data_IF_029554211361
#
_entry.id   IF_029554211361
#
_cell.length_a   1.000
_cell.length_b   1.000
_cell.length_c   1.000
_cell.angle_alpha   90.00
_cell.angle_beta   90.00
_cell.angle_gamma   90.00
#
_symmetry.space_group_name_H-M   'P 1'
#
loop_
_entity.id
_entity.type
_entity.pdbx_description
1 polymer ?
#
# COMPACT_ATOMS: atom_id res chain seq x y z
N UNK A 1 10.11 16.04 -3.79
CA UNK A 1 9.34 16.10 -2.85
C UNK A 1 7.63 16.24 -3.81
N UNK A 2 7.55 17.35 -4.45
CA UNK A 2 6.26 17.98 -4.74
C UNK A 2 5.80 16.82 -5.89
N UNK A 3 6.82 16.28 -6.59
CA UNK A 3 5.86 15.31 -7.49
C UNK A 3 5.64 14.00 -6.74
N UNK A 4 6.36 13.51 -5.98
CA UNK A 4 5.88 12.38 -4.81
C UNK A 4 4.41 12.70 -4.23
N UNK A 5 5.03 13.85 -4.07
CA UNK A 5 2.89 14.32 -3.23
C UNK A 5 1.90 14.10 -3.98
N UNK A 6 2.32 15.10 -5.63
CA UNK A 6 1.42 15.06 -6.04
C UNK A 6 0.74 13.63 -6.64
N UNK A 7 1.62 12.78 -6.85
CA UNK A 7 1.52 11.36 -7.38
C UNK A 7 0.66 10.29 -6.31
N UNK A 8 0.82 11.11 -5.09
CA UNK A 8 0.08 10.28 -3.72
C UNK A 8 -1.02 10.72 -3.80
N UNK A 9 -1.23 12.32 -4.05
CA UNK A 9 -2.48 12.78 -4.29
C UNK A 9 -3.25 12.34 -5.19
N UNK A 10 -3.00 12.21 -6.00
CA UNK A 10 -3.55 11.58 -7.83
C UNK A 10 -4.10 10.48 -7.64
N UNK A 11 -3.42 9.55 -6.53
CA UNK A 11 -4.16 7.88 -6.15
C UNK A 11 -5.28 7.88 -5.57
N UNK A 12 -5.30 8.62 -4.68
CA UNK A 12 -6.35 9.14 -3.47
C UNK A 12 -7.25 10.00 -4.13
N UNK A 13 -7.22 10.72 -5.45
CA UNK A 13 -8.72 11.15 -6.03
C UNK A 13 -8.97 10.36 -6.67
N UNK A 14 -8.43 9.51 -7.48
CA UNK A 14 -9.02 8.24 -8.29
C UNK A 14 -10.46 7.34 -7.45
N UNK A 15 -9.96 7.05 -6.30
CA UNK A 15 -10.36 6.57 -5.11
C UNK A 15 -11.55 7.27 -4.68
N UNK A 16 -11.77 8.64 -4.43
CA UNK A 16 -11.73 9.27 -3.32
C UNK A 16 -13.61 8.87 -3.64
N UNK A 17 -14.00 9.06 -5.11
CA UNK A 17 -15.74 8.88 -5.11
C UNK A 17 -16.04 7.39 -5.31
N UNK A 18 -15.63 6.37 -4.65
CA UNK A 18 -15.58 5.12 -3.89
C UNK A 18 -16.21 4.56 -3.26
N UNK A 19 -17.29 4.11 -2.69
CA UNK A 19 -17.86 3.62 -2.00
C UNK A 19 -17.55 2.81 -0.79
N UNK A 20 -17.32 2.68 0.37
CA UNK A 20 -16.42 2.06 0.79
C UNK A 20 -16.51 0.31 0.55
N UNK A 21 -17.76 -0.10 0.02
CA UNK A 21 -17.81 -1.48 -0.56
C UNK A 21 -16.84 -1.85 -1.73
N UNK A 22 -17.14 -0.92 -3.01
CA UNK A 22 -16.16 -1.06 -4.01
C UNK A 22 -14.81 -0.93 -3.60
N UNK A 23 -14.11 -0.40 -2.77
CA UNK A 23 -12.64 -0.16 -2.69
C UNK A 23 -12.39 -1.27 -2.40
N UNK A 24 -13.28 -2.92 -1.91
CA UNK A 24 -13.03 -3.74 -1.89
C UNK A 24 -13.33 -4.90 -2.86
N UNK A 25 -13.75 -4.38 -3.73
CA UNK A 25 -14.44 -5.02 -4.81
C UNK A 25 -12.99 -6.00 -6.23
N UNK A 26 -13.20 -7.08 -6.13
CA UNK A 26 -12.14 -7.83 -7.18
C UNK A 26 -12.76 -8.12 -8.33
N UNK A 27 -13.09 -7.48 -9.61
CA UNK A 27 -13.73 -7.69 -10.51
C UNK A 27 -13.65 -8.94 -11.46
N UNK A 28 -12.62 -9.08 -11.14
CA UNK A 28 -11.77 -10.33 -12.36
C UNK A 28 -10.37 -11.08 -11.21
N UNK A 29 -10.16 -12.17 -11.38
CA UNK A 29 -8.80 -12.55 -10.69
C UNK A 29 -7.81 -12.01 -11.25
N UNK A 30 -7.85 -11.21 -12.36
CA UNK A 30 -6.37 -10.68 -12.89
C UNK A 30 -5.88 -8.86 -12.01
N UNK A 31 -7.44 -8.64 -12.04
CA UNK A 31 -7.53 -7.37 -11.41
C UNK A 31 -7.64 -7.53 -9.75
N UNK A 32 -6.81 -6.86 -8.87
CA UNK A 32 -6.51 -6.26 -7.80
C UNK A 32 -7.93 -5.25 -7.53
N UNK A 33 -8.75 -5.40 -6.07
CA UNK A 33 -9.37 -4.42 -5.81
C UNK A 33 -8.62 -3.18 -5.21
N UNK A 34 -9.13 -1.72 -5.57
CA UNK A 34 -8.73 -0.80 -5.29
C UNK A 34 -8.09 -0.30 -3.69
N UNK A 35 -8.34 -1.30 -3.30
CA UNK A 35 -7.71 -1.59 -1.84
C UNK A 35 -6.24 -1.76 -1.62
N UNK A 36 -6.20 -2.74 -2.21
CA UNK A 36 -5.11 -3.69 -2.32
C UNK A 36 -3.98 -2.90 -3.51
N UNK A 37 -4.58 -2.12 -3.75
CA UNK A 37 -3.66 -1.39 -5.01
C UNK A 37 -3.31 0.00 -3.88
N UNK A 38 -3.71 0.68 -3.73
CA UNK A 38 -3.25 1.70 -2.11
C UNK A 38 -2.32 1.29 -1.09
N UNK A 39 -2.68 -0.11 -0.84
CA UNK A 39 -1.76 -0.68 0.28
C UNK A 39 -0.73 -0.87 -0.39
N UNK A 40 -0.69 -1.72 -2.03
CA UNK A 40 0.61 -1.99 -2.58
C UNK A 40 1.84 -0.91 -2.84
N UNK A 41 1.20 -0.03 -3.28
CA UNK A 41 1.89 1.44 -3.65
C UNK A 41 2.18 1.73 -2.55
N UNK A 42 2.06 1.86 -1.19
CA UNK A 42 2.35 2.22 0.40
C UNK A 42 3.58 0.88 0.69
N UNK A 43 3.18 -0.13 0.44
CA UNK A 43 4.11 -1.36 0.60
C UNK A 43 5.76 -1.78 -0.10
N UNK A 44 5.33 -0.55 -1.31
CA UNK A 44 6.99 -0.84 -2.37
C UNK A 44 7.54 0.55 -1.38
N UNK A 45 7.04 1.29 -1.13
CA UNK A 45 8.00 2.66 -0.33
C UNK A 45 8.53 1.88 0.78
N UNK A 46 7.57 0.87 1.29
CA UNK A 46 8.51 0.91 2.75
C UNK A 46 8.97 -0.31 2.96
N UNK A 47 9.13 -1.22 1.79
CA UNK A 47 9.70 -2.05 1.59
C UNK A 47 11.18 -1.84 1.11
N UNK A 48 11.00 -1.12 0.25
CA UNK A 48 12.31 -1.30 -0.95
C UNK A 48 13.31 0.15 -0.93
N UNK A 49 12.38 1.03 -0.10
CA UNK A 49 13.23 2.45 0.59
C UNK A 49 13.35 2.83 1.87
N UNK A 50 12.50 2.73 2.91
CA UNK A 50 12.18 2.96 3.92
C UNK A 50 12.83 1.74 5.13
N UNK A 51 12.75 0.50 4.77
CA UNK A 51 13.23 -0.18 5.47
C UNK A 51 14.70 -0.59 5.08
N UNK A 52 15.14 -0.39 4.28
CA UNK A 52 16.64 -0.96 3.63
C UNK A 52 17.63 0.44 4.90
N UNK A 53 16.58 1.73 4.92
CA UNK A 53 17.21 3.30 5.46
C UNK A 53 16.95 3.10 7.38
N UNK A 54 16.31 1.82 7.74
CA UNK A 54 16.03 1.95 9.11
C UNK A 54 15.09 2.90 9.27
N UNK A 55 13.98 3.12 8.60
CA UNK A 55 12.88 3.93 8.68
C UNK A 55 11.60 3.72 8.60
N UNK A 56 11.14 2.01 8.22
CA UNK A 56 10.27 1.95 7.64
C UNK A 56 9.39 1.98 9.27
N UNK A 57 7.87 2.60 8.59
CA UNK A 57 6.87 2.69 10.36
C UNK A 57 6.64 1.26 11.07
N UNK A 58 6.82 1.40 11.96
CA UNK A 58 6.34 0.01 12.93
C UNK A 58 4.72 -0.42 13.00
N UNK A 59 4.50 -1.45 13.34
CA UNK A 59 2.95 -1.80 13.38
C UNK A 59 2.45 -2.19 12.25
N UNK A 60 2.96 -2.67 11.33
CA UNK A 60 2.66 -3.03 9.79
C UNK A 60 2.87 -4.54 9.68
N UNK A 61 3.37 -5.24 10.91
CA UNK A 61 3.43 -6.64 10.22
C UNK A 61 2.62 -7.39 9.73
N UNK A 62 2.76 -8.07 8.66
CA UNK A 62 2.24 -8.97 7.86
C UNK A 62 1.49 -8.23 6.33
N UNK A 63 2.03 -6.97 6.28
CA UNK A 63 1.72 -6.13 5.08
C UNK A 63 2.74 -6.62 3.94
N UNK A 64 3.97 -7.47 4.64
CA UNK A 64 4.27 -7.78 3.49
C UNK A 64 3.40 -8.96 2.54
N UNK A 65 3.27 -9.79 3.51
CA UNK A 65 2.31 -11.36 2.60
C UNK A 65 1.24 -10.51 1.96
N UNK A 66 0.36 -9.04 2.66
CA UNK A 66 -0.60 -8.72 1.88
C UNK A 66 -0.48 -8.11 0.28
N UNK A 67 0.81 -7.16 0.26
CA UNK A 67 0.64 -6.12 -0.37
C UNK A 67 2.04 -6.50 -1.36
N UNK A 68 2.63 -7.63 -1.42
CA UNK A 68 3.70 -8.14 -1.81
C UNK A 68 3.37 -8.61 -3.31
N UNK A 69 3.89 -7.85 -4.17
CA UNK A 69 3.22 -8.68 -5.73
C UNK A 69 4.34 -9.42 -6.33
N UNK A 70 5.74 -9.06 -6.33
CA UNK A 70 6.63 -10.16 -7.22
C UNK A 70 7.87 -10.26 -6.42
N UNK A 71 7.66 -9.61 -5.57
CA UNK A 71 9.49 -9.69 -4.56
C UNK A 71 9.34 -10.97 -3.87
N UNK A 72 9.82 -12.41 -4.30
CA UNK A 72 10.10 -13.38 -3.64
C UNK A 72 10.94 -13.45 -2.65
N UNK A 73 11.92 -13.04 -2.98
CA UNK A 73 12.72 -12.60 -1.63
C UNK A 73 12.78 -12.34 -0.30
N UNK A 74 11.43 -11.34 -0.50
CA UNK A 74 10.84 -10.47 0.92
C UNK A 74 9.93 -11.65 1.33
N UNK A 75 9.70 -12.77 0.94
CA UNK A 75 9.17 -13.49 1.64
C UNK A 75 7.10 -14.07 1.07
N UNK A 76 6.84 -14.96 1.72
CA UNK A 76 5.04 -15.46 1.12
C UNK A 76 4.80 -14.22 0.23
N UNK A 77 3.44 -14.25 -0.02
CA UNK A 77 2.76 -13.57 -1.08
C UNK A 77 1.56 -14.09 -1.08
N UNK A 78 0.33 -13.24 -0.64
CA UNK A 78 -1.05 -13.48 -1.57
C UNK A 78 -1.18 -13.28 -2.75
N UNK A 79 -1.56 -14.69 -3.30
CA UNK A 79 -2.04 -15.27 -4.37
C UNK A 79 -3.18 -13.68 -4.97
N UNK A 80 -2.97 -13.30 -6.48
CA UNK A 80 -3.72 -12.23 -6.84
C UNK A 80 -5.15 -12.67 -7.02
N UNK A 81 -5.43 -13.49 -7.45
CA UNK A 81 -6.56 -13.89 -7.35
C UNK A 81 -7.40 -14.04 -6.23
N UNK A 82 -7.02 -13.79 -4.92
CA UNK A 82 -7.71 -13.81 -3.33
C UNK A 82 -7.49 -12.85 -2.82
N UNK A 83 -6.77 -11.42 -3.54
CA UNK A 83 -6.92 -10.16 -2.78
C UNK A 83 -8.14 -10.02 -2.54
N UNK A 84 -8.88 -9.90 -3.24
CA UNK A 84 -10.30 -9.35 -2.80
C UNK A 84 -11.34 -10.60 -1.42
N UNK A 85 -10.76 -11.64 -1.42
CA UNK A 85 -11.70 -12.74 -0.05
C UNK A 85 -11.00 -12.15 1.43
N UNK A 86 -9.82 -11.18 1.42
CA UNK A 86 -9.29 -11.08 2.74
C UNK A 86 -10.33 -10.38 3.27
N UNK A 87 -10.33 -10.27 4.57
CA UNK A 87 -11.08 -8.97 5.16
C UNK A 87 -9.97 -8.13 5.96
N UNK A 88 -9.08 -8.31 6.51
CA UNK A 88 -7.53 -7.62 7.31
C UNK A 88 -6.42 -7.55 6.42
N UNK A 89 -5.73 -6.32 5.96
CA UNK A 89 -6.31 -5.61 6.85
C UNK A 89 -7.29 -4.59 6.07
N UNK A 90 -8.10 -4.56 7.27
CA UNK A 90 -9.03 -3.45 6.82
C UNK A 90 -8.95 -1.78 6.44
N UNK A 91 -10.03 -1.27 5.64
CA UNK A 91 -9.67 -0.06 5.10
C UNK A 91 -9.09 1.52 5.76
N UNK A 92 -9.52 0.82 7.08
CA UNK A 92 -8.96 2.18 7.42
C UNK A 92 -7.27 1.91 8.16
N UNK A 93 -7.17 0.39 8.47
CA UNK A 93 -5.65 0.27 8.56
C UNK A 93 -4.91 0.54 7.41
N UNK A 94 -5.31 0.42 6.00
CA UNK A 94 -4.09 0.37 5.14
C UNK A 94 -3.98 1.51 4.72
N UNK A 95 -5.01 3.06 4.88
CA UNK A 95 -5.19 4.41 4.77
C UNK A 95 -4.11 4.88 6.00
N UNK A 96 -4.57 4.01 7.47
CA UNK A 96 -3.46 4.25 8.12
C UNK A 96 -1.97 4.03 8.11
N UNK A 97 -1.28 2.54 7.12
CA UNK A 97 -0.54 2.20 7.23
C UNK A 97 -0.03 3.37 5.66
N UNK A 98 -0.72 3.66 4.58
CA UNK A 98 -0.58 4.83 3.49
C UNK A 98 -0.03 6.29 4.23
N UNK A 99 -0.67 6.72 5.41
CA UNK A 99 -0.43 8.06 5.98
C UNK A 99 0.76 8.10 6.72
N UNK A 100 1.28 6.52 7.11
CA UNK A 100 2.61 6.80 8.04
C UNK A 100 3.84 6.53 7.16
N UNK A 101 3.66 5.63 5.84
CA UNK A 101 4.38 5.71 4.81
C UNK A 101 4.69 7.31 4.38
N UNK A 102 3.95 7.88 3.50
CA UNK A 102 3.70 8.90 3.35
C UNK A 102 4.65 9.74 4.01
N UNK A 103 4.41 9.94 5.61
CA UNK A 103 5.08 10.27 6.39
C UNK A 103 6.70 10.68 6.54
N UNK A 104 7.41 9.16 6.09
CA UNK A 104 8.13 9.07 6.45
C UNK A 104 9.12 9.06 5.31
N UNK A 105 8.15 8.60 4.28
CA UNK A 105 8.79 9.26 2.77
C UNK A 105 9.06 10.78 2.53
N UNK A 106 8.28 11.71 2.77
CA UNK A 106 8.39 12.76 2.89
C UNK A 106 9.00 13.35 3.98
N UNK A 107 10.06 13.04 4.66
CA UNK A 107 10.63 13.23 5.60
C UNK A 107 11.99 12.70 5.10
N UNK A 108 12.29 12.03 5.13
CA UNK A 108 13.05 11.06 4.06
C UNK A 108 13.48 12.03 2.74
N UNK A 109 12.93 12.54 2.30
CA UNK A 109 12.73 12.82 1.21
C UNK A 109 13.51 14.65 0.88
N UNK A 110 12.99 15.06 2.06
CA UNK A 110 12.99 16.58 2.85
C UNK A 110 14.50 17.01 3.39
N UNK A 111 15.52 15.52 3.75
CA UNK A 111 16.78 15.45 4.09
C UNK A 111 17.48 14.92 2.98
N UNK A 112 17.14 15.31 2.06
CA UNK A 112 18.28 14.39 0.72
C UNK A 112 18.77 16.11 0.21
#
# INVERSE_FOLDING_TARGET
LQRFCAVRAASERLMASLPPEDFRIQSMPDVSPPFWNLGHTSWFFAANVLRPLGREPAGFAGFDYTFNSYYEGIGPRLPRAQRGRIAQPGTDAVRAYRSAVDAAMQQWIEQC
#
